data_IF_355455561195
#
_entry.id   IF_355455561195
#
_cell.length_a   1.000
_cell.length_b   1.000
_cell.length_c   1.000
_cell.angle_alpha   90.00
_cell.angle_beta   90.00
_cell.angle_gamma   90.00
#
_symmetry.space_group_name_H-M   'P 1'
#
loop_
_entity.id
_entity.type
_entity.pdbx_description
1 polymer ?
#
# COMPACT_ATOMS: atom_id res chain seq x y z
N UNK A 1 23.02 14.67 -4.20
CA UNK A 1 22.15 14.33 -3.84
C UNK A 1 21.50 13.17 -3.81
N UNK A 2 20.56 12.64 -3.20
CA UNK A 2 20.09 11.07 -2.89
C UNK A 2 20.12 10.45 -4.51
N UNK A 3 20.25 9.49 -4.83
CA UNK A 3 19.99 8.91 -6.28
C UNK A 3 18.70 8.46 -6.19
N UNK A 4 18.33 8.82 -7.80
CA UNK A 4 16.96 8.02 -7.68
C UNK A 4 16.66 6.44 -7.36
N UNK A 5 15.59 5.80 -6.08
CA UNK A 5 15.36 4.94 -5.90
C UNK A 5 14.45 3.76 -7.08
N UNK A 6 15.17 2.77 -7.49
CA UNK A 6 14.67 2.30 -8.85
C UNK A 6 12.91 1.75 -8.23
N UNK A 7 12.01 1.84 -8.94
CA UNK A 7 10.66 1.43 -8.40
C UNK A 7 10.18 -0.01 -7.98
N UNK A 8 10.19 -0.67 -7.08
CA UNK A 8 9.64 -1.87 -6.70
C UNK A 8 8.25 -2.43 -6.98
N UNK A 9 8.01 -2.95 -7.39
CA UNK A 9 6.45 -3.93 -7.60
C UNK A 9 6.58 -5.02 -6.86
N UNK A 10 5.43 -4.50 -6.02
CA UNK A 10 4.87 -6.19 -4.94
C UNK A 10 3.38 -6.64 -5.29
N UNK A 11 3.69 -7.71 -5.87
CA UNK A 11 2.48 -8.41 -6.05
C UNK A 11 1.91 -9.33 -5.55
N UNK A 12 1.91 -9.46 -4.39
CA UNK A 12 1.30 -10.55 -3.21
C UNK A 12 0.02 -9.75 -2.63
N UNK A 13 -0.84 -9.40 -3.52
CA UNK A 13 -2.17 -9.66 -3.46
C UNK A 13 -2.99 -9.98 -4.97
N UNK A 14 -3.87 -11.16 -4.73
CA UNK A 14 -4.43 -10.72 -6.15
C UNK A 14 -4.70 -9.89 -7.07
N UNK A 15 -5.37 -9.17 -6.79
CA UNK A 15 -6.44 -7.56 -7.13
C UNK A 15 -5.57 -6.24 -7.36
N UNK A 16 -4.16 -6.18 -6.55
CA UNK A 16 -3.45 -5.16 -6.40
C UNK A 16 -2.27 -4.82 -6.62
N UNK A 17 -1.42 -3.86 -7.06
CA UNK A 17 -0.14 -4.03 -7.13
C UNK A 17 0.76 -3.01 -6.34
N UNK A 18 1.39 -2.81 -5.31
CA UNK A 18 2.11 -1.84 -4.32
C UNK A 18 3.24 -1.58 -4.80
N UNK A 19 3.65 -0.24 -4.87
CA UNK A 19 4.81 0.63 -4.93
C UNK A 19 5.12 1.28 -4.43
N UNK A 20 5.57 0.94 -3.43
CA UNK A 20 6.40 1.72 -2.40
C UNK A 20 6.95 3.23 -2.98
N UNK A 21 8.04 3.20 -3.84
CA UNK A 21 8.50 4.23 -4.14
C UNK A 21 7.69 5.60 -4.76
N UNK A 22 6.40 5.50 -4.78
CA UNK A 22 5.46 6.32 -5.61
C UNK A 22 4.75 6.65 -4.02
N UNK A 23 4.79 6.39 -3.16
CA UNK A 23 4.00 6.23 -2.05
C UNK A 23 4.69 8.03 -1.86
N UNK A 24 3.45 8.87 -1.04
CA UNK A 24 3.69 10.07 -0.30
C UNK A 24 3.30 10.08 1.18
N UNK A 25 3.16 9.09 1.43
CA UNK A 25 3.26 8.55 2.76
C UNK A 25 1.74 9.77 3.55
N UNK A 26 0.55 10.07 2.80
CA UNK A 26 -0.42 10.50 2.84
C UNK A 26 -1.86 9.56 3.90
N UNK A 27 -1.38 8.60 4.37
CA UNK A 27 -2.08 7.72 4.87
C UNK A 27 -3.73 7.57 4.72
N UNK A 28 -4.32 7.94 3.57
CA UNK A 28 -5.50 8.06 2.57
C UNK A 28 -6.01 6.50 3.13
N UNK A 29 -4.96 5.36 2.50
CA UNK A 29 -5.17 4.26 2.58
C UNK A 29 -5.54 3.36 3.87
N UNK A 30 -4.30 3.87 4.84
CA UNK A 30 -4.86 3.66 6.83
C UNK A 30 -5.76 3.95 6.99
N UNK A 31 -6.41 5.19 6.53
CA UNK A 31 -7.73 5.64 7.25
C UNK A 31 -8.51 4.83 6.45
N UNK A 32 -8.87 4.41 5.48
CA UNK A 32 -9.93 3.37 5.23
C UNK A 32 -9.52 1.96 5.76
N UNK A 33 -8.37 1.31 5.61
CA UNK A 33 -8.53 0.31 6.05
C UNK A 33 -9.01 0.32 8.22
N UNK A 34 -8.52 1.32 8.37
CA UNK A 34 -8.76 1.52 9.66
C UNK A 34 -10.91 1.71 9.96
N UNK A 35 -11.67 2.81 8.86
CA UNK A 35 -13.04 3.50 8.77
C UNK A 35 -13.64 1.68 8.57
N UNK A 36 -12.90 0.44 7.89
CA UNK A 36 -14.00 -0.50 7.49
C UNK A 36 -13.58 -1.96 8.23
N UNK A 37 -12.75 -1.47 9.40
CA UNK A 37 -12.50 -2.20 10.09
C UNK A 37 -11.32 -3.92 9.63
N UNK A 38 -10.79 -3.59 8.61
CA UNK A 38 -9.61 -4.64 8.57
C UNK A 38 -9.34 -5.15 9.75
N UNK A 39 -8.94 -6.15 9.85
CA UNK A 39 -7.89 -7.32 11.03
C UNK A 39 -7.05 -6.74 11.17
N UNK A 40 -5.83 -6.43 9.96
CA UNK A 40 -4.56 -5.88 10.00
C UNK A 40 -4.70 -4.51 9.54
N UNK A 41 -5.26 -4.31 8.03
CA UNK A 41 -5.48 -3.00 7.87
C UNK A 41 -3.69 -2.76 6.98
N UNK A 42 -3.83 -1.42 7.18
CA UNK A 42 -2.67 -0.73 6.31
C UNK A 42 -1.97 0.25 7.89
N UNK A 43 -0.73 0.45 7.79
CA UNK A 43 -0.16 0.97 9.05
C UNK A 43 0.99 2.03 8.61
N UNK A 44 1.71 3.10 9.13
CA UNK A 44 2.90 3.58 9.08
C UNK A 44 4.03 2.21 9.68
N UNK A 45 4.53 2.20 9.12
CA UNK A 45 5.78 1.51 10.07
C UNK A 45 7.36 2.07 9.59
N UNK A 46 8.19 2.23 10.71
CA UNK A 46 9.40 2.87 11.04
C UNK A 46 9.44 4.24 11.55
N UNK A 47 10.24 5.10 11.48
CA UNK A 47 9.84 6.26 11.73
C UNK A 47 10.94 7.42 11.01
N UNK A 48 10.22 9.19 10.89
CA UNK A 48 11.15 10.30 10.18
C UNK A 48 11.02 9.52 8.92
N UNK A 49 12.28 9.91 8.03
CA UNK A 49 12.57 9.37 6.25
C UNK A 49 12.24 7.95 6.17
N UNK A 50 12.85 7.20 7.16
CA UNK A 50 12.34 5.72 6.81
C UNK A 50 11.26 5.28 6.92
N UNK A 51 10.16 6.50 7.44
CA UNK A 51 8.54 5.98 7.24
C UNK A 51 8.28 5.36 5.98
N UNK A 52 7.66 4.12 5.82
CA UNK A 52 6.96 2.77 5.06
C UNK A 52 5.68 2.84 5.05
N UNK A 53 4.92 2.60 4.31
CA UNK A 53 3.55 2.35 4.48
C UNK A 53 3.28 0.90 4.26
N UNK A 54 2.72 -0.15 4.86
CA UNK A 54 2.80 -1.53 4.98
C UNK A 54 1.91 -2.45 5.82
N UNK A 55 1.78 -3.34 5.98
CA UNK A 55 0.95 -4.44 7.11
C UNK A 55 1.84 -4.63 8.07
N UNK A 56 1.09 -5.17 9.09
CA UNK A 56 1.92 -4.60 10.40
C UNK A 56 2.47 -6.43 10.79
N UNK A 57 3.43 -6.46 11.59
CA UNK A 57 4.04 -7.70 12.10
C UNK A 57 4.83 -8.78 10.47
N UNK A 58 4.49 -8.10 9.37
CA UNK A 58 5.25 -7.97 8.19
C UNK A 58 4.43 -9.12 7.41
N UNK A 59 3.19 -9.21 7.22
CA UNK A 59 2.14 -9.87 7.12
C UNK A 59 2.17 -9.26 5.59
N UNK A 60 1.33 -10.52 4.92
CA UNK A 60 1.19 -10.15 3.10
C UNK A 60 0.26 -9.11 3.31
N UNK A 61 0.17 -8.58 1.92
CA UNK A 61 -1.42 -7.59 1.23
C UNK A 61 -2.11 -8.26 1.16
N UNK A 62 -2.27 -9.52 0.67
CA UNK A 62 -3.38 -10.34 1.03
C UNK A 62 -3.99 -9.92 2.19
N UNK A 63 -3.20 -10.52 3.27
CA UNK A 63 -3.86 -10.33 4.72
C UNK A 63 -3.97 -8.93 5.39
N UNK A 64 -3.17 -8.14 4.63
CA UNK A 64 -3.71 -6.94 5.29
C UNK A 64 -4.89 -6.16 4.59
N UNK A 65 -5.35 -6.35 3.12
CA UNK A 65 -6.39 -6.01 2.39
C UNK A 65 -7.72 -6.86 1.91
N UNK A 66 -8.41 -7.21 2.87
CA UNK A 66 -8.74 -8.35 2.67
C UNK A 66 -10.44 -7.90 2.51
N UNK A 67 -10.60 -6.52 2.73
CA UNK A 67 -11.58 -6.23 2.42
C UNK A 67 -12.09 -4.97 1.61
N UNK A 68 -10.51 -4.24 1.59
CA UNK A 68 -10.43 -2.70 0.96
C UNK A 68 -9.58 -2.67 -0.01
N UNK A 69 -8.99 -3.90 -0.46
CA UNK A 69 -8.23 -3.61 -1.66
C UNK A 69 -8.51 -2.12 -3.03
N UNK A 70 -9.87 -2.70 -2.86
CA UNK A 70 -9.76 -1.74 -4.43
C UNK A 70 -10.43 -0.49 -4.10
N UNK A 71 -11.51 -0.09 -3.03
CA UNK A 71 -11.54 1.09 -2.08
C UNK A 71 -9.99 2.27 -1.90
N UNK A 72 -9.21 1.18 -1.31
CA UNK A 72 -7.54 1.76 -0.98
C UNK A 72 -6.91 2.00 -1.92
N UNK A 73 -7.38 1.29 -3.08
CA UNK A 73 -6.20 1.27 -4.48
C UNK A 73 -7.00 2.81 -4.87
N UNK A 74 -8.07 2.89 -5.00
CA UNK A 74 -8.82 3.86 -6.22
C UNK A 74 -8.53 5.66 -5.70
N UNK A 75 -8.48 4.87 -4.34
CA UNK A 75 -8.34 6.63 -3.42
C UNK A 75 -6.74 6.86 -3.60
N UNK A 76 -5.74 6.34 -3.63
CA UNK A 76 -4.53 6.69 -3.65
C UNK A 76 -4.08 7.84 -5.01
N UNK A 77 -3.79 8.75 -4.44
CA UNK A 77 -3.62 9.98 -5.18
C UNK A 77 -2.31 9.91 -6.25
N UNK A 78 -1.26 8.70 -5.84
CA UNK A 78 0.60 8.69 -6.72
C UNK A 78 -0.34 7.34 -7.59
N UNK A 79 -0.75 6.62 -7.21
CA UNK A 79 -0.67 4.98 -8.19
C UNK A 79 0.30 4.26 -7.49
N UNK A 80 0.39 4.53 -5.68
CA UNK A 80 0.98 3.60 -5.02
C UNK A 80 0.78 2.46 -4.82
N UNK A 81 -0.54 2.52 -4.18
CA UNK A 81 -1.05 1.61 -3.99
C UNK A 81 -2.32 1.50 -5.40
N UNK A 82 -2.71 0.43 -6.72
CA UNK A 82 -2.94 0.46 -7.93
C UNK A 82 -3.43 -0.93 -7.94
N UNK A 83 -4.81 -1.11 -8.66
CA UNK A 83 -5.04 -2.33 -9.75
C UNK A 83 -4.21 -3.13 -10.61
N UNK A 84 -3.92 -4.06 -10.23
CA UNK A 84 -3.12 -4.59 -11.30
C UNK A 84 -4.43 -4.50 -12.31
N UNK A 85 -3.21 -4.53 -13.59
CA UNK A 85 -3.56 -4.31 -15.06
C UNK A 85 -3.81 -5.88 -15.41
N UNK A 86 -4.76 -6.46 -15.97
CA UNK A 86 -4.71 -7.32 -17.03
C UNK A 86 -3.71 -7.45 -18.15
N UNK A 87 -3.18 -8.40 -17.76
CA UNK A 87 -1.81 -9.17 -19.31
C UNK A 87 -2.72 -8.66 -20.45
N UNK A 88 -2.62 -7.74 -21.14
CA UNK A 88 -3.34 -7.91 -22.32
C UNK A 88 -2.52 -8.95 -23.45
#
# INVERSE_FOLDING_TARGET
>A
GPSRKLVRKNFQHEIVVYEPEKCIKCGICIRITEKYREELGLTFIGRGFDVVVGIPFDQSLEQGLTKTALEAADACPTGALSRKKEKK
#
